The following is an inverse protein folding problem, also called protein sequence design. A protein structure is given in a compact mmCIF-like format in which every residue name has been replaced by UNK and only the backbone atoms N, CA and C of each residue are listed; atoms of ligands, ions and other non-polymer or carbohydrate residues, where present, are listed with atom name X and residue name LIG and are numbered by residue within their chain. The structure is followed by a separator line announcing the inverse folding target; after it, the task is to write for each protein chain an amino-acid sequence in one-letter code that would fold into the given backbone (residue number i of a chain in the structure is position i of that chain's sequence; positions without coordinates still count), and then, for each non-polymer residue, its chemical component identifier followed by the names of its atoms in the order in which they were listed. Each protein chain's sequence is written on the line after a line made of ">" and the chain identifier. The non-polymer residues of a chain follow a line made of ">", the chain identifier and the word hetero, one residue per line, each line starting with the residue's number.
data_IF_515221771782
#
_entry.id   IF_515221771782
#
_cell.length_a   1.000
_cell.length_b   1.000
_cell.length_c   1.000
_cell.angle_alpha   90.00
_cell.angle_beta   90.00
_cell.angle_gamma   90.00
#
_symmetry.space_group_name_H-M   'P 1'
#
loop_
_entity.id
_entity.type
_entity.pdbx_description
1 polymer ?
#
# COMPACT_ATOMS: atom_id res chain seq x y z
N UNK A 1 54.76 -25.45 31.21
CA UNK A 1 53.84 -25.03 30.35
C UNK A 1 52.60 -26.03 30.91
N UNK A 2 51.83 -25.28 31.65
CA UNK A 2 50.61 -25.87 32.46
C UNK A 2 49.47 -27.18 31.55
N UNK A 3 49.63 -27.71 32.54
CA UNK A 3 48.26 -28.67 31.62
C UNK A 3 46.86 -28.22 31.38
N UNK A 4 46.70 -27.29 31.83
CA UNK A 4 45.35 -26.72 31.68
C UNK A 4 45.31 -26.01 29.78
N UNK A 5 46.64 -25.16 29.88
CA UNK A 5 46.53 -24.71 28.64
C UNK A 5 46.81 -25.59 27.23
N UNK A 6 47.24 -26.91 27.59
CA UNK A 6 47.18 -27.99 27.09
C UNK A 6 45.38 -28.10 26.22
N UNK A 7 44.68 -28.41 27.32
CA UNK A 7 43.45 -28.62 26.65
C UNK A 7 42.53 -28.19 26.25
N UNK A 8 42.89 -26.60 26.30
CA UNK A 8 42.10 -25.12 26.07
C UNK A 8 42.66 -25.16 24.61
N UNK A 9 43.81 -25.10 24.56
CA UNK A 9 44.44 -25.52 22.72
C UNK A 9 43.62 -26.59 21.65
N UNK A 10 43.61 -27.78 22.27
CA UNK A 10 43.00 -28.61 21.63
C UNK A 10 41.30 -28.77 21.31
N UNK A 11 40.82 -28.13 22.35
CA UNK A 11 38.82 -27.84 22.38
C UNK A 11 39.08 -26.96 21.44
N UNK A 12 39.90 -25.43 21.24
CA UNK A 12 39.58 -24.27 19.93
C UNK A 12 39.83 -25.29 18.23
N UNK A 13 40.90 -26.18 18.69
CA UNK A 13 41.26 -26.80 16.79
C UNK A 13 40.03 -27.37 16.70
N UNK A 14 39.53 -28.31 17.58
CA UNK A 14 38.32 -29.28 17.12
C UNK A 14 37.06 -27.93 16.29
N UNK A 15 37.11 -27.17 17.35
CA UNK A 15 36.00 -26.02 17.18
C UNK A 15 35.67 -25.43 15.86
N UNK A 16 37.07 -25.14 15.31
CA UNK A 16 37.47 -24.39 14.28
C UNK A 16 37.39 -25.79 12.82
N UNK A 17 38.00 -26.75 12.89
CA UNK A 17 37.86 -27.75 11.82
C UNK A 17 36.28 -27.96 11.62
N UNK A 18 35.77 -28.02 12.42
CA UNK A 18 33.68 -27.99 12.73
C UNK A 18 33.25 -26.94 11.89
N UNK A 19 33.52 -25.59 12.19
CA UNK A 19 32.75 -24.84 11.45
C UNK A 19 33.63 -24.58 10.22
N UNK A 20 35.28 -25.09 9.55
CA UNK A 20 35.44 -24.81 8.56
C UNK A 20 34.90 -26.40 7.69
N UNK A 21 33.99 -27.41 8.11
CA UNK A 21 33.57 -28.47 7.33
C UNK A 21 31.85 -28.12 7.16
N UNK A 22 31.49 -27.44 8.40
CA UNK A 22 29.59 -26.46 7.90
C UNK A 22 29.91 -26.01 6.96
N UNK A 23 30.79 -24.92 6.53
CA UNK A 23 31.00 -23.78 5.59
C UNK A 23 31.16 -24.57 4.24
N UNK A 24 31.77 -25.72 4.38
CA UNK A 24 32.36 -26.31 2.89
C UNK A 24 30.69 -27.21 2.55
N UNK A 25 29.94 -27.31 3.43
CA UNK A 25 28.99 -28.03 3.31
C UNK A 25 27.60 -26.95 2.55
N UNK A 26 27.10 -26.01 3.48
CA UNK A 26 26.76 -25.03 3.03
C UNK A 26 26.55 -24.43 1.44
N UNK A 27 28.17 -24.39 1.37
CA UNK A 27 28.47 -23.67 -0.23
C UNK A 27 27.89 -24.61 -1.15
N UNK A 28 28.24 -25.89 -1.01
CA UNK A 28 28.25 -27.10 -2.02
C UNK A 28 26.71 -27.36 -1.63
N UNK A 29 25.78 -27.50 -0.40
CA UNK A 29 24.23 -27.05 -1.00
C UNK A 29 23.68 -26.06 -1.90
N UNK A 30 24.20 -24.86 -1.35
CA UNK A 30 24.07 -23.40 -2.46
C UNK A 30 24.13 -23.93 -3.67
N UNK A 31 25.69 -24.01 -3.83
CA UNK A 31 25.92 -24.22 -5.27
C UNK A 31 24.97 -25.43 -6.44
N UNK A 32 24.47 -26.23 -5.19
CA UNK A 32 23.65 -27.10 -6.15
C UNK A 32 22.59 -26.37 -6.17
N UNK A 33 22.01 -25.75 -5.32
CA UNK A 33 20.63 -24.95 -5.57
C UNK A 33 20.52 -23.80 -6.66
N UNK A 34 21.82 -23.63 -6.85
CA UNK A 34 21.92 -22.58 -8.30
C UNK A 34 21.88 -23.13 -9.16
N UNK A 35 22.47 -24.20 -9.22
CA UNK A 35 22.64 -25.21 -10.54
C UNK A 35 21.13 -26.07 -10.94
N UNK A 36 20.28 -26.51 -9.77
CA UNK A 36 19.24 -26.91 -9.94
C UNK A 36 17.71 -25.59 -10.36
N UNK A 37 18.20 -24.56 -9.56
CA UNK A 37 17.09 -23.66 -9.99
C UNK A 37 17.11 -22.82 -10.87
N UNK A 38 18.33 -22.36 -11.84
CA UNK A 38 18.03 -22.23 -13.11
C UNK A 38 17.06 -23.27 -14.32
N UNK A 39 17.00 -24.13 -13.93
CA UNK A 39 16.26 -24.91 -14.89
C UNK A 39 14.62 -25.29 -14.46
N UNK A 40 14.01 -24.74 -13.15
CA UNK A 40 12.74 -24.29 -13.27
C UNK A 40 12.13 -23.33 -13.69
N UNK A 41 13.19 -22.31 -13.52
CA UNK A 41 12.70 -20.55 -13.56
C UNK A 41 12.17 -19.95 -14.99
N UNK A 42 12.71 -20.64 -16.22
CA UNK A 42 12.87 -21.37 -17.45
C UNK A 42 11.55 -21.85 -18.15
N UNK A 43 10.89 -22.36 -17.51
CA UNK A 43 9.38 -23.27 -17.80
C UNK A 43 8.17 -22.18 -17.65
N UNK A 44 8.33 -20.96 -16.38
CA UNK A 44 7.53 -20.37 -16.08
C UNK A 44 7.35 -19.17 -16.99
N UNK A 45 8.16 -18.59 -17.90
CA UNK A 45 7.57 -17.39 -18.58
C UNK A 45 7.30 -17.37 -19.99
N UNK A 46 6.59 -18.43 -20.65
CA UNK A 46 6.31 -18.91 -21.82
C UNK A 46 4.61 -19.68 -21.87
N UNK A 47 4.14 -18.99 -20.84
CA UNK A 47 2.73 -19.16 -21.12
C UNK A 47 2.45 -17.89 -20.90
N UNK A 48 2.04 -17.42 -21.79
CA UNK A 48 1.34 -15.85 -21.82
C UNK A 48 0.09 -15.87 -21.54
N UNK A 49 -0.34 -14.99 -20.08
CA UNK A 49 -1.49 -15.38 -19.34
C UNK A 49 -2.17 -13.56 -20.49
N UNK A 50 -2.65 -14.01 -21.76
CA UNK A 50 -3.44 -12.74 -22.14
C UNK A 50 -4.32 -12.15 -21.36
N UNK A 51 -4.45 -11.32 -20.93
CA UNK A 51 -5.31 -10.41 -20.18
C UNK A 51 -6.00 -9.78 -20.78
N UNK A 52 -7.84 -10.82 -21.46
CA UNK A 52 -8.61 -10.26 -22.56
C UNK A 52 -9.16 -8.96 -21.03
N UNK A 53 -9.26 -7.96 -21.62
CA UNK A 53 -10.33 -7.18 -21.42
C UNK A 53 -11.39 -7.19 -21.37
N UNK A 54 -12.72 -7.18 -20.55
CA UNK A 54 -14.28 -6.85 -20.97
C UNK A 54 -14.16 -5.33 -21.44
N UNK A 55 -14.14 -5.22 -23.08
CA UNK A 55 -14.48 -4.09 -23.61
C UNK A 55 -16.54 -4.45 -23.96
N UNK A 56 -16.91 -3.59 -22.73
CA UNK A 56 -18.61 -3.55 -22.77
C UNK A 56 -18.66 -2.44 -23.39
N UNK A 57 -18.85 -2.50 -24.73
CA UNK A 57 -19.43 -1.61 -26.04
C UNK A 57 -20.82 -1.80 -26.06
N UNK A 58 -21.53 -0.59 -25.57
CA UNK A 58 -23.18 -0.09 -25.58
C UNK A 58 -23.36 -0.65 -27.46
N UNK A 59 -23.94 -1.37 -27.74
CA UNK A 59 -24.33 -1.26 -29.43
C UNK A 59 -25.50 -0.52 -29.30
N UNK A 60 -25.42 0.61 -30.20
CA UNK A 60 -26.27 1.64 -30.60
C UNK A 60 -26.89 0.84 -31.87
N UNK A 61 -28.00 0.12 -32.08
CA UNK A 61 -28.83 0.25 -32.98
C UNK A 61 -30.28 0.46 -33.23
N UNK A 62 -30.57 1.51 -33.54
CA UNK A 62 -31.84 2.04 -34.00
C UNK A 62 -32.41 1.43 -35.44
N UNK A 63 -33.43 0.11 -35.08
CA UNK A 63 -33.61 -0.14 -36.43
C UNK A 63 -35.13 -0.07 -35.84
N UNK A 64 -35.71 0.88 -36.66
CA UNK A 64 -37.42 0.42 -36.92
C UNK A 64 -38.08 0.01 -37.03
N UNK A 65 -39.42 -0.24 -36.05
CA UNK A 65 -40.17 -1.13 -36.12
C UNK A 65 -41.39 -0.14 -36.58
N UNK A 66 -41.88 -0.35 -37.88
CA UNK A 66 -43.36 0.43 -38.41
C UNK A 66 -44.41 -1.01 -37.88
N UNK A 67 -45.19 0.22 -36.88
CA UNK A 67 -46.69 -0.58 -36.76
C UNK A 67 -47.41 -0.36 -37.54
N UNK A 68 -47.78 -1.43 -38.21
CA UNK A 68 -48.41 -1.14 -39.26
C UNK A 68 -50.33 -1.38 -38.36
N UNK A 69 -50.97 -0.25 -38.91
CA UNK A 69 -52.18 -0.05 -38.01
C UNK A 69 -53.09 -0.84 -38.79
N UNK A 70 -53.53 -2.13 -38.00
CA UNK A 70 -54.91 -2.94 -38.57
C UNK A 70 -56.18 -2.75 -37.81
N UNK A 71 -56.96 -2.30 -38.31
CA UNK A 71 -58.87 -1.43 -38.04
C UNK A 71 -59.01 -3.54 -37.63
N UNK A 72 -59.57 -3.66 -36.37
CA UNK A 72 -60.55 -4.23 -36.56
C UNK A 72 -61.55 -4.25 -35.72
N UNK A 73 -63.02 -3.71 -35.98
CA UNK A 73 -64.51 -2.99 -35.21
C UNK A 73 -65.19 -4.54 -35.20
N UNK A 74 -65.34 -4.47 -33.74
CA UNK A 74 -66.40 -6.01 -33.78
C UNK A 74 -66.77 -4.74 -32.55
N UNK A 75 -68.57 -4.73 -32.08
CA UNK A 75 -69.55 -4.10 -31.41
C UNK A 75 -70.08 -4.92 -30.19
N UNK A 76 -70.74 -4.59 -29.45
CA UNK A 76 -71.64 -4.68 -28.23
C UNK A 76 -71.02 -5.06 -26.92
N UNK A 77 -71.52 -4.20 -25.70
CA UNK A 77 -72.87 -4.05 -25.68
C UNK A 77 -72.78 -2.94 -24.31
N UNK A 78 -73.92 -2.04 -24.08
CA UNK A 78 -74.14 -1.01 -22.95
C UNK A 78 -73.96 -1.73 -21.50
N UNK A 79 -74.03 -0.91 -20.89
CA UNK A 79 -74.18 -0.79 -19.54
C UNK A 79 -73.27 -0.18 -18.33
N UNK A 80 -74.30 1.10 -18.11
CA UNK A 80 -74.15 2.27 -16.69
C UNK A 80 -72.47 2.70 -16.21
N UNK A 81 -72.10 4.06 -15.19
CA UNK A 81 -71.18 4.71 -15.38
C UNK A 81 -70.54 4.50 -13.98
N UNK A 82 -69.69 3.28 -14.03
CA UNK A 82 -68.55 3.38 -12.73
C UNK A 82 -67.76 4.63 -12.76
N UNK A 83 -67.50 5.39 -12.24
CA UNK A 83 -66.29 6.89 -12.05
C UNK A 83 -64.75 5.99 -12.69
N UNK A 84 -64.58 6.76 -13.77
CA UNK A 84 -63.14 6.34 -14.06
C UNK A 84 -62.36 7.32 -13.51
N UNK A 85 -61.70 5.97 -12.61
CA UNK A 85 -60.21 6.53 -11.57
C UNK A 85 -59.57 6.61 -12.92
N UNK A 86 -58.85 7.69 -13.05
CA UNK A 86 -57.66 8.23 -13.70
C UNK A 86 -56.74 7.61 -12.98
N UNK A 87 -56.48 6.39 -13.41
CA UNK A 87 -54.83 5.48 -13.07
C UNK A 87 -54.33 6.23 -13.91
N UNK A 88 -53.02 6.79 -13.83
CA UNK A 88 -52.19 7.82 -14.22
C UNK A 88 -51.34 6.56 -13.76
N UNK A 89 -50.92 5.84 -14.94
CA UNK A 89 -50.01 4.65 -15.02
C UNK A 89 -48.99 5.30 -15.21
N UNK A 90 -48.04 5.43 -14.18
CA UNK A 90 -46.70 6.68 -14.22
C UNK A 90 -45.85 5.82 -15.15
N UNK A 91 -45.95 5.74 -16.43
CA UNK A 91 -44.90 5.19 -17.12
C UNK A 91 -43.38 5.46 -17.56
N UNK A 92 -42.95 6.44 -17.25
CA UNK A 92 -41.81 6.36 -17.33
C UNK A 92 -41.30 7.19 -15.82
N UNK A 93 -41.13 6.89 -14.71
CA UNK A 93 -40.64 7.21 -13.53
C UNK A 93 -39.30 6.82 -12.98
N UNK A 94 -38.13 7.73 -13.04
CA UNK A 94 -36.97 6.83 -12.45
C UNK A 94 -37.09 7.32 -10.76
N UNK A 95 -36.75 6.60 -10.17
CA UNK A 95 -36.50 6.65 -8.95
C UNK A 95 -35.05 7.20 -8.06
N UNK A 96 -35.49 8.20 -7.20
CA UNK A 96 -33.98 8.87 -7.11
C UNK A 96 -34.14 9.04 -5.71
N UNK A 97 -33.13 7.90 -5.23
CA UNK A 97 -33.26 7.74 -3.76
C UNK A 97 -31.84 8.56 -2.91
N UNK A 98 -32.67 9.24 -1.76
CA UNK A 98 -32.15 10.01 -0.71
C UNK A 98 -31.65 9.15 0.57
N UNK A 99 -30.48 8.55 1.00
CA UNK A 99 -30.39 7.87 1.97
C UNK A 99 -29.86 8.67 3.47
N UNK A 100 -30.36 8.11 4.60
CA UNK A 100 -29.77 8.47 5.76
C UNK A 100 -27.76 7.89 6.00
N UNK A 101 -27.31 8.44 6.98
CA UNK A 101 -26.08 8.01 7.30
C UNK A 101 -26.83 6.55 7.80
N UNK A 102 -25.69 5.41 7.71
CA UNK A 102 -25.71 4.34 8.59
C UNK A 102 -25.75 4.49 10.26
N UNK A 103 -26.84 3.93 10.37
CA UNK A 103 -26.95 4.04 12.31
C UNK A 103 -25.45 3.03 12.92
N UNK A 104 -25.26 3.07 14.32
CA UNK A 104 -24.42 2.95 14.73
C UNK A 104 -24.26 1.43 14.42
N UNK A 105 -22.81 0.69 15.03
CA UNK A 105 -23.01 -0.98 14.64
C UNK A 105 -23.87 -2.17 15.92
N UNK A 106 -24.96 -2.13 15.57
CA UNK A 106 -25.40 -3.03 17.08
C UNK A 106 -25.68 -4.29 16.72
N UNK A 107 -25.66 -5.05 17.44
CA UNK A 107 -25.64 -6.75 16.88
C UNK A 107 -24.95 -6.85 16.02
N UNK A 108 -23.93 -6.26 15.18
CA UNK A 108 -23.33 -6.74 13.99
C UNK A 108 -24.12 -6.31 12.75
N UNK A 109 -25.18 -5.41 12.79
CA UNK A 109 -26.23 -4.58 11.91
C UNK A 109 -26.00 -3.14 11.81
N UNK A 110 -26.08 -2.84 10.95
CA UNK A 110 -26.17 -1.21 10.40
C UNK A 110 -27.20 -0.90 9.67
N UNK A 111 -28.26 -0.14 9.71
CA UNK A 111 -29.28 0.38 9.53
C UNK A 111 -29.30 1.86 8.76
N UNK A 112 -30.12 2.24 7.63
CA UNK A 112 -30.14 3.11 7.06
C UNK A 112 -31.65 3.62 6.69
N UNK A 113 -31.89 4.47 6.24
CA UNK A 113 -33.44 5.01 5.58
C UNK A 113 -33.08 5.67 4.01
N UNK A 114 -34.18 5.22 3.24
CA UNK A 114 -34.13 5.99 2.18
C UNK A 114 -35.10 6.62 1.42
N UNK A 115 -35.53 8.02 1.03
CA UNK A 115 -36.91 8.41 0.54
C UNK A 115 -36.29 8.14 -1.02
N UNK A 116 -37.45 8.00 -1.35
CA UNK A 116 -37.52 8.59 -2.93
C UNK A 116 -38.01 9.80 -3.06
N UNK A 117 -37.15 10.45 -3.75
CA UNK A 117 -37.30 12.22 -4.08
C UNK A 117 -38.41 12.40 -5.16
N UNK A 118 -38.47 11.37 -5.99
CA UNK A 118 -39.35 11.02 -7.43
C UNK A 118 -41.01 10.96 -6.94
N UNK A 119 -40.98 10.52 -5.56
CA UNK A 119 -42.07 9.69 -5.35
C UNK A 119 -42.69 8.54 -6.47
N UNK A 120 -41.62 7.73 -6.96
CA UNK A 120 -42.17 6.75 -7.95
C UNK A 120 -43.26 5.69 -7.64
N UNK A 121 -43.45 5.28 -6.31
CA UNK A 121 -43.86 4.50 -5.63
C UNK A 121 -43.58 3.00 -6.06
N UNK A 122 -42.44 2.47 -6.99
CA UNK A 122 -41.57 1.55 -7.10
C UNK A 122 -40.97 1.50 -5.90
N UNK A 123 -40.23 0.32 -5.99
CA UNK A 123 -38.84 -0.18 -5.28
C UNK A 123 -37.96 -0.70 -6.00
N UNK A 124 -37.58 -0.81 -7.11
CA UNK A 124 -36.77 -1.43 -7.85
C UNK A 124 -35.30 -1.26 -8.29
N UNK A 125 -35.03 -0.09 -7.44
CA UNK A 125 -33.67 0.61 -7.70
C UNK A 125 -33.18 1.17 -6.39
N UNK A 126 -34.43 0.18 -5.07
CA UNK A 126 -34.01 1.12 -3.65
C UNK A 126 -32.66 0.74 -3.02
N UNK A 127 -31.84 1.43 -2.53
CA UNK A 127 -30.44 0.92 -1.97
C UNK A 127 -30.69 0.04 -0.85
N UNK A 128 -29.43 -1.27 -0.72
CA UNK A 128 -29.22 -1.69 0.55
C UNK A 128 -29.38 -0.90 1.98
N UNK A 129 -30.97 -1.24 2.46
CA UNK A 129 -31.08 -0.52 3.77
C UNK A 129 -30.21 -1.28 5.18
N UNK A 130 -29.89 -2.34 5.21
CA UNK A 130 -28.99 -3.15 5.69
C UNK A 130 -27.47 -3.27 5.62
N UNK A 131 -26.81 -3.31 6.70
CA UNK A 131 -25.45 -4.03 6.26
C UNK A 131 -24.60 -4.67 7.23
N UNK A 132 -23.94 -6.12 7.29
CA UNK A 132 -23.15 -6.15 8.27
C UNK A 132 -22.14 -4.98 8.81
N UNK A 133 -21.71 -5.38 9.91
CA UNK A 133 -20.61 -4.75 10.54
C UNK A 133 -20.06 -4.99 11.73
N UNK A 134 -19.26 -4.57 12.01
CA UNK A 134 -17.95 -5.24 12.97
C UNK A 134 -17.43 -3.91 14.18
N UNK A 135 -17.47 -3.95 15.45
CA UNK A 135 -16.62 -3.23 16.29
C UNK A 135 -15.09 -4.12 16.26
N UNK A 136 -14.24 -3.35 15.66
CA UNK A 136 -12.86 -3.82 16.03
C UNK A 136 -12.33 -3.27 17.80
N UNK A 137 -11.67 -4.51 17.98
CA UNK A 137 -10.73 -4.07 18.76
C UNK A 137 -9.41 -3.97 18.51
N UNK A 138 -8.31 -2.59 18.56
CA UNK A 138 -6.79 -3.23 17.93
C UNK A 138 -6.34 -3.33 19.81
N UNK A 139 -5.10 -3.60 19.13
CA UNK A 139 -3.87 -3.86 20.11
C UNK A 139 -3.21 -2.74 20.03
N UNK A 140 -2.41 -2.03 20.65
CA UNK A 140 -1.70 -1.02 20.52
C UNK A 140 -0.20 -1.20 19.37
N UNK A 141 0.21 -0.11 18.94
CA UNK A 141 1.14 0.04 17.93
C UNK A 141 2.28 -0.69 18.35
N UNK A 142 3.29 -1.82 18.06
CA UNK A 142 4.30 -2.22 17.44
C UNK A 142 5.24 -0.94 18.16
N UNK A 143 6.70 -1.26 18.52
CA UNK A 143 7.81 -0.80 18.39
C UNK A 143 8.05 -0.77 16.80
N UNK A 144 8.75 0.28 16.10
CA UNK A 144 9.01 0.67 15.04
C UNK A 144 10.05 -0.56 14.64
N UNK A 145 9.70 -1.20 13.54
CA UNK A 145 10.76 -2.51 12.91
C UNK A 145 11.60 -1.46 11.59
N UNK A 146 13.12 -1.89 11.61
CA UNK A 146 14.16 -1.25 10.73
C UNK A 146 13.31 -1.34 9.14
N UNK A 147 12.13 -1.63 8.82
CA UNK A 147 11.45 -1.12 7.71
C UNK A 147 10.91 -0.41 7.68
N UNK A 148 10.73 0.76 8.33
CA UNK A 148 9.81 1.79 8.70
C UNK A 148 8.53 1.49 8.90
N UNK A 149 8.37 0.18 9.36
CA UNK A 149 6.48 -0.09 9.64
C UNK A 149 6.44 -0.32 11.07
N UNK A 150 5.62 -0.04 11.61
CA UNK A 150 4.57 -0.68 12.73
C UNK A 150 3.22 -1.40 12.25
N UNK A 151 3.29 -2.02 12.94
CA UNK A 151 2.05 -3.21 13.23
C UNK A 151 1.18 -3.53 14.67
N UNK A 152 0.06 -3.22 14.36
CA UNK A 152 -1.21 -3.62 15.41
C UNK A 152 -1.82 -4.92 15.04
N UNK A 153 -2.14 -5.75 15.94
CA UNK A 153 -3.65 -6.95 15.49
C UNK A 153 -4.45 -6.61 16.21
N UNK A 154 -5.48 -6.66 15.14
CA UNK A 154 -6.95 -6.00 15.25
C UNK A 154 -8.34 -7.31 15.17
N UNK A 155 -8.61 -7.48 16.50
CA UNK A 155 -9.52 -8.48 16.77
C UNK A 155 -10.84 -8.12 16.50
N UNK A 156 -11.90 -9.63 16.38
CA UNK A 156 -13.23 -8.87 16.36
C UNK A 156 -14.05 -9.78 16.70
N UNK A 157 -15.24 -9.96 17.28
CA UNK A 157 -16.20 -11.06 17.84
C UNK A 157 -16.25 -12.05 16.39
N UNK A 158 -16.53 -13.36 16.86
CA UNK A 158 -16.40 -14.41 16.04
C UNK A 158 -17.39 -14.36 15.20
N UNK A 159 -18.61 -13.68 15.72
CA UNK A 159 -20.34 -13.75 14.85
C UNK A 159 -19.61 -12.80 13.54
N UNK A 160 -18.69 -12.01 13.33
CA UNK A 160 -18.43 -11.09 12.70
C UNK A 160 -16.99 -11.51 11.49
N UNK A 161 -16.99 -12.87 11.35
CA UNK A 161 -16.08 -13.11 10.55
C UNK A 161 -16.74 -13.42 9.05
N UNK A 162 -15.15 -12.30 7.94
CA UNK A 162 -16.03 -12.52 6.64
C UNK A 162 -16.37 -11.02 6.70
N UNK A 163 -16.33 -10.21 7.63
CA UNK A 163 -16.40 -8.74 7.44
C UNK A 163 -15.18 -7.88 7.21
N UNK A 164 -15.11 -7.05 6.01
CA UNK A 164 -13.86 -5.91 6.14
C UNK A 164 -14.45 -5.15 6.07
N UNK A 165 -15.58 -5.13 6.40
CA UNK A 165 -16.04 -3.14 6.28
C UNK A 165 -15.62 -2.66 7.65
N UNK A 166 -14.58 -1.60 7.53
CA UNK A 166 -14.44 -1.05 8.82
C UNK A 166 -13.17 -1.00 9.35
N UNK A 167 -12.56 -2.34 8.57
CA UNK A 167 -11.22 -2.85 9.25
C UNK A 167 -10.26 -1.79 9.27
N UNK A 168 -9.88 -1.64 10.64
CA UNK A 168 -8.72 -0.59 11.16
C UNK A 168 -7.49 -0.75 10.21
N UNK A 169 -6.58 0.32 10.03
CA UNK A 169 -5.07 -0.66 9.38
C UNK A 169 -4.35 -1.34 10.46
N UNK A 170 -3.41 -2.18 9.95
CA UNK A 170 -3.00 -2.52 10.73
C UNK A 170 -1.40 -2.61 10.81
N UNK A 171 -0.78 -2.49 9.31
CA UNK A 171 -0.12 -1.44 9.33
C UNK A 171 0.21 -0.23 9.08
N UNK A 172 1.54 0.38 9.36
CA UNK A 172 1.37 2.05 9.02
C UNK A 172 2.83 2.35 9.45
N UNK A 173 3.17 3.90 8.41
CA UNK A 173 4.91 4.35 8.59
C UNK A 173 4.43 4.32 9.91
N UNK A 174 6.14 4.05 10.40
CA UNK A 174 7.06 4.70 11.58
C UNK A 174 6.37 6.21 11.62
N UNK A 175 5.31 6.92 12.15
CA UNK A 175 5.05 8.05 12.53
C UNK A 175 6.13 8.24 13.62
N UNK A 176 7.35 8.95 13.16
CA UNK A 176 8.48 9.78 14.12
C UNK A 176 7.95 11.00 14.54
N UNK A 177 6.90 11.63 15.01
CA UNK A 177 6.06 12.35 15.77
C UNK A 177 7.20 13.09 15.99
N UNK A 178 8.49 12.37 16.70
CA UNK A 178 9.63 13.55 17.40
C UNK A 178 10.62 13.29 15.84
N UNK A 179 11.14 14.34 15.65
CA UNK A 179 12.19 14.74 14.86
C UNK A 179 13.69 14.07 15.22
N UNK A 180 14.17 12.75 14.45
CA UNK A 180 15.68 12.83 14.79
C UNK A 180 16.24 14.20 14.42
N UNK A 181 16.74 14.72 15.51
CA UNK A 181 17.49 16.19 14.98
C UNK A 181 19.12 15.71 14.39
N UNK A 182 18.94 15.77 13.28
CA UNK A 182 19.80 16.15 12.11
C UNK A 182 20.14 17.11 12.11
N UNK A 183 21.35 18.04 12.49
CA UNK A 183 21.77 19.47 11.77
C UNK A 183 22.74 19.45 11.02
N UNK A 184 22.20 20.08 9.54
CA UNK A 184 22.87 20.14 8.35
C UNK A 184 23.20 21.60 8.48
N UNK A 185 24.18 22.05 8.21
CA UNK A 185 25.16 23.39 8.29
C UNK A 185 24.37 23.91 6.40
N UNK A 186 24.51 23.27 5.80
CA UNK A 186 24.69 23.60 4.20
C UNK A 186 23.32 22.78 4.24
N UNK A 187 22.38 22.88 3.94
CA UNK A 187 21.17 21.61 3.35
C UNK A 187 21.71 21.31 1.80
N UNK A 188 21.71 20.10 1.57
CA UNK A 188 21.41 19.25 0.37
C UNK A 188 22.82 19.42 -0.65
N UNK A 189 23.91 18.47 -0.23
CA UNK A 189 25.11 18.39 -1.54
C UNK A 189 25.84 19.21 -2.16
N UNK A 190 25.52 20.44 -0.90
CA UNK A 190 26.46 21.93 -1.36
C UNK A 190 27.78 21.78 -1.54
N UNK A 191 28.33 21.37 -2.57
CA UNK A 191 30.03 21.18 -2.84
C UNK A 191 30.72 22.32 -2.51
N UNK A 192 30.00 23.53 -2.32
CA UNK A 192 30.63 24.73 -2.92
C UNK A 192 30.88 25.37 -1.57
N UNK A 193 30.46 25.39 -0.02
CA UNK A 193 30.45 25.72 1.00
C UNK A 193 30.63 24.85 2.14
N UNK A 194 32.15 24.61 2.69
CA UNK A 194 31.99 23.49 3.35
C UNK A 194 31.30 23.39 4.89
N UNK A 195 30.45 22.23 4.83
CA UNK A 195 29.19 21.80 5.78
C UNK A 195 30.02 21.23 7.16
N UNK A 196 28.66 21.23 8.00
CA UNK A 196 28.87 20.14 8.94
C UNK A 196 27.76 19.68 9.36
N UNK A 197 27.23 18.49 9.58
CA UNK A 197 26.38 17.45 10.08
C UNK A 197 26.77 16.95 12.00
N UNK A 198 25.63 17.58 12.30
CA UNK A 198 25.15 16.81 13.62
C UNK A 198 24.15 15.80 13.73
N UNK A 199 24.96 14.44 14.28
CA UNK A 199 23.63 13.57 13.51
C UNK A 199 22.66 13.02 14.90
N UNK A 200 21.84 12.36 15.02
CA UNK A 200 20.94 11.94 15.88
C UNK A 200 21.95 11.45 17.45
N UNK A 201 22.89 11.01 17.41
CA UNK A 201 23.78 10.61 18.42
C UNK A 201 24.20 12.20 19.38
N UNK A 202 24.35 12.99 18.42
CA UNK A 202 25.07 14.24 18.80
C UNK A 202 26.54 14.72 18.50
N UNK A 203 27.03 13.62 17.22
CA UNK A 203 28.12 13.28 16.92
C UNK A 203 28.20 14.65 15.37
N UNK A 204 29.40 15.22 15.29
CA UNK A 204 29.59 15.93 14.08
C UNK A 204 30.96 15.17 13.57
N UNK A 205 30.31 15.72 12.27
CA UNK A 205 30.80 15.56 10.90
C UNK A 205 30.88 16.76 9.98
N UNK A 206 32.41 16.51 9.30
CA UNK A 206 32.40 17.79 9.04
C UNK A 206 32.97 17.46 7.22
N UNK A 207 32.89 18.00 6.18
CA UNK A 207 32.61 17.77 4.84
C UNK A 207 34.46 18.17 5.04
N UNK A 208 35.33 17.11 4.16
CA UNK A 208 36.60 17.30 4.05
C UNK A 208 37.29 16.51 2.78
N UNK A 209 38.15 17.35 2.34
CA UNK A 209 39.35 16.75 1.18
C UNK A 209 39.33 15.29 1.89
N UNK A 210 39.41 14.25 0.96
CA UNK A 210 40.15 13.08 0.69
C UNK A 210 40.99 13.33 0.03
N UNK A 211 41.22 14.10 -1.19
CA UNK A 211 42.74 14.25 -2.07
C UNK A 211 42.41 15.94 -2.80
N UNK A 212 43.15 15.99 -3.37
CA UNK A 212 43.20 17.48 -4.35
C UNK A 212 42.07 17.52 -5.18
N UNK A 213 41.08 16.72 -5.60
CA UNK A 213 39.62 16.72 -6.56
C UNK A 213 38.63 15.81 -5.83
N UNK A 214 39.34 15.39 -4.74
CA UNK A 214 37.87 14.40 -4.29
C UNK A 214 37.73 15.02 -2.43
N UNK A 215 36.12 15.53 -2.83
CA UNK A 215 35.70 16.40 -1.38
C UNK A 215 34.79 15.23 -1.20
N UNK A 216 34.75 14.63 0.43
CA UNK A 216 33.84 13.86 0.87
C UNK A 216 32.73 14.91 2.16
N UNK A 217 31.58 14.79 1.32
CA UNK A 217 30.32 15.29 1.56
C UNK A 217 29.33 14.19 2.98
N UNK A 218 29.32 15.01 3.99
CA UNK A 218 28.74 14.89 4.65
C UNK A 218 27.04 15.23 4.67
N UNK A 219 26.04 14.55 4.53
CA UNK A 219 24.93 15.13 4.73
C UNK A 219 23.60 14.58 5.86
N UNK A 220 22.62 14.98 6.20
CA UNK A 220 21.51 14.00 6.75
C UNK A 220 20.89 13.22 6.13
N UNK A 221 21.09 11.87 7.21
CA UNK A 221 20.07 10.76 6.34
C UNK A 221 18.45 10.85 6.96
N UNK A 222 17.83 9.99 6.42
CA UNK A 222 16.25 9.97 6.93
C UNK A 222 16.03 9.39 8.32
N UNK A 223 17.25 8.71 8.75
CA UNK A 223 17.18 8.31 10.22
C UNK A 223 17.37 8.72 11.09
N UNK A 224 18.02 9.62 10.52
CA UNK A 224 18.53 11.01 11.39
C UNK A 224 20.60 10.84 11.75
N UNK A 225 20.74 10.04 10.87
CA UNK A 225 21.94 9.39 11.50
C UNK A 225 22.96 10.27 9.98
N UNK A 226 24.42 10.81 10.48
CA UNK A 226 25.42 11.17 9.16
C UNK A 226 25.28 10.43 8.30
N UNK A 227 25.58 10.81 6.59
CA UNK A 227 26.03 9.75 5.33
C UNK A 227 26.69 10.48 4.60
N UNK A 228 27.54 9.90 4.15
CA UNK A 228 28.89 10.47 3.51
C UNK A 228 28.82 9.93 2.53
N UNK A 229 29.22 10.76 1.33
CA UNK A 229 29.11 10.67 -0.39
C UNK A 229 30.64 11.09 -0.87
N UNK A 230 31.22 10.57 -1.56
CA UNK A 230 32.48 11.06 -2.22
C UNK A 230 31.77 11.59 -3.58
N UNK A 231 32.42 13.04 -3.81
CA UNK A 231 31.77 14.12 -4.81
C UNK A 231 33.83 14.43 -5.29
N UNK A 232 33.51 14.48 -6.68
CA UNK A 232 34.52 14.98 -7.70
C UNK A 232 34.19 16.31 -8.13
N UNK A 233 35.19 17.04 -7.38
CA UNK A 233 35.33 18.63 -7.49
C UNK A 233 35.51 18.64 -8.95
N UNK A 234 35.75 19.61 -10.15
CA UNK A 234 35.57 20.27 -11.26
C UNK A 234 36.98 21.29 -11.09
N UNK A 235 37.56 21.17 -10.03
CA UNK A 235 39.32 21.95 -10.53
C UNK A 235 39.81 21.72 -8.91
N UNK A 236 39.49 21.82 -7.99
CA UNK A 236 40.08 21.20 -6.92
C UNK A 236 39.18 20.91 -5.55
N UNK A 237 39.68 20.53 -4.51
CA UNK A 237 39.09 20.50 -2.94
C UNK A 237 40.24 20.85 -2.20
N UNK A 238 39.65 22.30 -1.95
CA UNK A 238 40.36 22.84 -0.60
C UNK A 238 39.42 23.09 0.96
N UNK A 239 40.33 23.46 1.66
CA UNK A 239 39.38 23.02 3.01
C UNK A 239 37.83 22.67 2.99
N UNK A 240 37.57 21.55 2.91
CA UNK A 240 36.67 20.93 2.86
C UNK A 240 34.97 21.71 1.71
N UNK A 241 36.01 22.11 0.94
CA UNK A 241 34.46 22.64 -0.45
C UNK A 241 35.49 22.17 -1.44
N UNK A 242 34.46 22.34 -3.03
CA UNK A 242 35.14 22.11 -3.84
C UNK A 242 34.98 23.94 -4.75
N UNK A 243 36.00 24.11 -5.05
CA UNK A 243 36.93 25.50 -5.69
C UNK A 243 35.84 25.18 -7.09
N UNK A 244 35.11 26.70 -7.08
CA UNK A 244 34.54 26.82 -8.84
C UNK A 244 35.95 28.04 -9.33
N UNK A 245 36.34 27.50 -10.34
CA UNK A 245 37.20 28.69 -11.37
C UNK A 245 36.58 29.95 -10.64
N UNK A 246 37.92 31.07 -10.18
CA UNK A 246 37.56 31.92 -9.72
C UNK A 246 38.39 33.26 -10.95
N UNK A 247 38.01 33.95 -11.78
CA UNK A 247 39.07 34.32 -12.42
C UNK A 247 39.72 35.06 -12.17
#
# INVERSE_FOLDING_TARGET
>A
MDEQRIKEITTTAEKEDSNQRILKIVIIIFVAFVLVGTSVFFIFMFIGFSEETPQNQSSTNSTESVVKNTSDNKTETNEEPSTKQNITIKENCTENWNCTNWTNCTNGVQNRACTDLNECGTKESIPNLTRKCCSWVCEEWSECYPDDFQFRNCIKPSKCEGVELGKPPTKQFCNYSESFPCEDTDPENNLTEAGTVTDKNNIKWEDNCFNETTLIEFSCDIDGSAKSEQQTCLYACEDGECINQTG
#
